data_IF_932771898835
#
_entry.id   IF_932771898835
#
_cell.length_a   1.000
_cell.length_b   1.000
_cell.length_c   1.000
_cell.angle_alpha   90.00
_cell.angle_beta   90.00
_cell.angle_gamma   90.00
#
_symmetry.space_group_name_H-M   'P 1'
#
loop_
_entity.id
_entity.type
_entity.pdbx_description
1 polymer ?
#
# COMPACT_ATOMS: atom_id res chain seq x y z
N UNK A 1 19.54 -10.96 -1.81
CA UNK A 1 19.16 -10.93 -0.63
C UNK A 1 18.16 -11.53 -0.87
N UNK A 2 17.11 -11.58 0.16
CA UNK A 2 15.88 -12.14 1.25
C UNK A 2 14.74 -11.12 0.13
N UNK A 3 15.13 -10.02 0.22
CA UNK A 3 13.91 -8.98 -0.61
C UNK A 3 14.06 -9.12 -1.77
N UNK A 4 15.03 -9.38 -2.61
CA UNK A 4 15.27 -9.53 -4.25
C UNK A 4 14.29 -11.10 -5.01
N UNK A 5 15.07 -11.93 -4.06
CA UNK A 5 14.26 -13.27 -3.90
C UNK A 5 12.74 -13.16 -3.74
N UNK A 6 12.03 -12.82 -3.02
CA UNK A 6 10.93 -12.06 -2.56
C UNK A 6 10.16 -11.68 -3.64
N UNK A 7 10.71 -10.01 -4.40
CA UNK A 7 10.39 -9.44 -5.33
C UNK A 7 10.50 -10.14 -6.84
N UNK A 8 11.34 -11.51 -7.02
CA UNK A 8 11.07 -11.76 -8.09
C UNK A 8 10.35 -13.15 -7.63
N UNK A 9 10.19 -14.02 -6.72
CA UNK A 9 8.75 -14.52 -6.30
C UNK A 9 7.51 -13.40 -6.35
N UNK A 10 7.43 -12.64 -6.64
CA UNK A 10 5.80 -12.20 -6.69
C UNK A 10 5.74 -11.62 -8.75
N UNK A 11 6.68 -11.33 -8.72
CA UNK A 11 6.85 -10.72 -10.17
C UNK A 11 6.91 -12.05 -11.03
N UNK A 12 7.42 -13.30 -11.04
CA UNK A 12 6.93 -14.62 -11.12
C UNK A 12 5.85 -15.47 -10.94
N UNK A 13 5.32 -15.05 -9.81
CA UNK A 13 4.21 -15.88 -9.52
C UNK A 13 3.07 -15.57 -10.64
N UNK A 14 2.63 -16.97 -10.94
CA UNK A 14 0.98 -16.97 -12.53
C UNK A 14 0.40 -16.35 -12.25
N UNK A 15 -0.22 -15.92 -10.53
CA UNK A 15 -1.40 -15.43 -10.34
C UNK A 15 -1.25 -13.48 -9.97
N UNK A 16 -0.23 -13.28 -10.15
CA UNK A 16 0.35 -12.17 -9.95
C UNK A 16 1.06 -11.25 -11.34
N UNK A 17 -0.09 -10.38 -12.09
CA UNK A 17 -0.76 -10.02 -13.36
C UNK A 17 1.08 -9.02 -13.34
N UNK A 18 1.81 -8.97 -14.26
CA UNK A 18 2.92 -7.97 -14.71
C UNK A 18 2.32 -6.76 -15.14
N UNK A 19 1.24 -6.90 -15.98
CA UNK A 19 0.42 -5.61 -16.27
C UNK A 19 -0.35 -4.88 -15.29
N UNK A 20 -0.09 -3.10 -15.59
CA UNK A 20 -0.94 -2.65 -14.15
C UNK A 20 -1.76 -2.51 -15.20
N UNK A 21 -3.26 -2.70 -14.17
CA UNK A 21 -4.76 -2.80 -14.10
C UNK A 21 -5.20 -1.87 -13.02
N UNK A 22 -5.72 -0.48 -13.34
CA UNK A 22 -6.05 0.40 -12.61
C UNK A 22 -7.74 0.09 -12.77
N UNK A 23 -8.25 -0.98 -12.02
CA UNK A 23 -9.32 -1.74 -11.65
C UNK A 23 -9.19 -1.72 -10.03
N UNK A 24 -9.99 -1.32 -9.17
CA UNK A 24 -10.27 -1.79 -7.85
C UNK A 24 -10.72 -2.82 -6.93
N UNK A 25 -11.68 -3.69 -8.51
CA UNK A 25 -12.43 -4.55 -8.25
C UNK A 25 -11.75 -6.06 -7.58
N UNK A 26 -10.41 -6.26 -8.11
CA UNK A 26 -10.25 -7.48 -7.57
C UNK A 26 -9.28 -7.70 -6.54
N UNK A 27 -8.43 -6.27 -5.83
CA UNK A 27 -8.78 -5.80 -4.70
C UNK A 27 -9.28 -5.82 -3.97
N UNK A 28 -10.59 -5.38 -4.25
CA UNK A 28 -11.62 -5.53 -3.31
C UNK A 28 -12.28 -6.40 -3.15
N UNK A 29 -12.67 -7.60 -3.96
CA UNK A 29 -12.46 -8.74 -3.99
C UNK A 29 -11.55 -10.02 -3.09
N UNK A 30 -10.62 -9.74 -3.21
CA UNK A 30 -9.70 -10.18 -2.22
C UNK A 30 -9.93 -9.68 -0.70
N UNK A 31 -10.13 -8.32 -0.29
CA UNK A 31 -10.17 -8.07 0.50
C UNK A 31 -11.44 -8.61 1.46
N UNK A 32 -12.86 -8.47 0.35
CA UNK A 32 -13.99 -9.07 1.09
C UNK A 32 -13.95 -10.64 1.18
N UNK A 33 -13.24 -11.72 0.36
CA UNK A 33 -13.10 -12.97 0.99
C UNK A 33 -12.38 -13.29 2.34
N UNK A 34 -11.21 -12.04 2.35
CA UNK A 34 -10.43 -11.89 3.64
C UNK A 34 -11.21 -11.07 5.23
N UNK A 35 -12.33 -10.85 4.74
CA UNK A 35 -13.41 -10.24 5.54
C UNK A 35 -12.77 -9.10 5.93
N UNK A 36 -12.80 -8.56 4.96
CA UNK A 36 -12.48 -6.70 4.78
C UNK A 36 -11.80 -5.96 6.00
N UNK A 37 -10.64 -6.57 5.98
CA UNK A 37 -9.77 -5.95 7.08
C UNK A 37 -9.43 -4.44 6.70
N UNK A 38 -9.92 -3.94 5.66
CA UNK A 38 -9.95 -2.42 5.17
C UNK A 38 -10.51 -1.47 6.37
N UNK A 39 -11.53 -2.26 6.53
CA UNK A 39 -12.67 -1.41 7.16
C UNK A 39 -12.32 -0.93 8.77
N UNK A 40 -11.20 -1.63 9.09
CA UNK A 40 -11.07 -1.57 10.63
C UNK A 40 -9.90 -0.74 10.73
N UNK A 41 -9.02 -0.30 9.92
CA UNK A 41 -8.19 1.31 9.49
C UNK A 41 -9.09 2.33 9.93
N UNK A 42 -8.54 2.84 10.84
CA UNK A 42 -9.21 4.21 11.64
C UNK A 42 -7.97 5.27 10.90
N UNK A 43 -8.27 6.60 10.93
CA UNK A 43 -7.57 7.36 10.76
C UNK A 43 -6.69 7.72 9.81
N UNK A 44 -7.01 6.74 8.49
CA UNK A 44 -6.60 7.02 6.98
C UNK A 44 -5.90 8.16 6.62
N UNK A 45 -4.59 8.72 6.55
CA UNK A 45 -4.01 10.34 5.62
C UNK A 45 -3.08 9.00 4.21
N UNK A 46 -4.37 9.68 3.26
CA UNK A 46 -3.80 9.07 1.71
C UNK A 46 -3.07 10.90 1.50
N UNK A 47 -1.53 10.10 0.92
CA UNK A 47 -0.52 11.23 0.09
C UNK A 47 -0.55 10.76 -1.07
N UNK A 48 -0.75 11.90 -1.79
CA UNK A 48 -0.84 11.93 -3.31
C UNK A 48 0.20 12.99 -3.74
N UNK A 49 0.24 12.64 -4.88
CA UNK A 49 1.03 13.47 -6.09
C UNK A 49 2.39 12.77 -6.35
N UNK A 50 3.43 14.11 -7.21
CA UNK A 50 4.08 13.31 -8.07
C UNK A 50 5.32 13.34 -7.25
N UNK A 51 6.00 14.33 -6.43
CA UNK A 51 7.05 14.35 -6.04
C UNK A 51 6.75 14.40 -4.03
N UNK A 52 8.14 14.36 -3.54
CA UNK A 52 7.32 14.72 -2.26
C UNK A 52 6.88 14.01 -1.40
N UNK A 53 6.27 13.04 -2.23
CA UNK A 53 5.30 12.64 -1.18
C UNK A 53 6.02 11.66 -0.13
N UNK A 54 7.10 11.29 -0.26
CA UNK A 54 8.00 10.41 1.11
C UNK A 54 8.09 11.27 1.77
N UNK A 55 8.87 12.46 1.77
CA UNK A 55 9.22 13.61 2.39
C UNK A 55 8.13 13.88 3.28
N UNK A 56 6.88 14.46 3.10
CA UNK A 56 5.48 14.70 3.70
C UNK A 56 5.08 13.39 4.81
N UNK A 57 4.93 12.10 4.07
CA UNK A 57 5.26 11.34 4.82
C UNK A 57 6.28 11.08 6.10
N UNK A 58 7.44 11.14 5.84
CA UNK A 58 7.72 10.77 7.12
C UNK A 58 8.03 11.98 7.97
N UNK A 59 7.95 13.37 7.59
CA UNK A 59 7.55 13.97 8.28
C UNK A 59 6.34 14.09 9.04
N UNK A 60 4.99 13.89 8.63
CA UNK A 60 4.13 13.72 9.15
C UNK A 60 4.43 12.83 10.52
N UNK A 61 4.91 11.36 10.14
CA UNK A 61 5.24 10.31 11.03
C UNK A 61 6.03 10.63 12.22
N UNK A 62 7.32 11.45 12.30
CA UNK A 62 8.02 11.98 12.88
C UNK A 62 7.24 13.03 13.94
N UNK A 63 6.30 14.09 13.36
CA UNK A 63 5.54 15.04 13.78
C UNK A 63 4.32 14.28 15.06
N UNK A 64 3.91 13.30 14.46
CA UNK A 64 2.43 12.85 15.06
C UNK A 64 3.13 11.43 16.24
N UNK A 65 4.62 11.24 15.94
CA UNK A 65 5.69 9.90 16.82
C UNK A 65 5.86 10.74 18.01
N UNK A 66 6.56 12.16 17.47
CA UNK A 66 7.02 13.09 18.65
C UNK A 66 5.51 13.38 20.08
N UNK A 67 4.61 13.68 19.38
CA UNK A 67 3.24 13.80 20.27
C UNK A 67 3.08 12.43 21.09
N UNK A 68 3.89 11.95 21.06
CA UNK A 68 3.02 10.43 21.76
C UNK A 68 2.18 9.40 20.96
N UNK A 69 2.24 9.77 19.41
CA UNK A 69 0.90 8.95 19.09
C UNK A 69 1.61 7.61 18.37
N UNK A 70 0.70 7.12 17.72
CA UNK A 70 1.45 5.76 17.30
C UNK A 70 1.11 5.98 15.75
N UNK A 71 1.74 5.56 14.97
CA UNK A 71 1.68 5.68 13.65
C UNK A 71 1.71 4.27 12.25
N UNK A 72 0.89 4.23 11.73
CA UNK A 72 1.64 2.91 10.69
C UNK A 72 2.07 3.56 9.39
N UNK A 73 3.01 3.60 8.58
CA UNK A 73 3.23 3.96 7.03
C UNK A 73 3.09 2.77 6.28
N UNK A 74 2.71 3.10 4.71
CA UNK A 74 2.64 2.17 3.70
C UNK A 74 3.45 3.26 2.54
N UNK A 75 5.01 2.92 2.06
CA UNK A 75 5.29 3.59 0.92
C UNK A 75 5.68 2.69 -0.63
N UNK A 76 5.74 3.12 -1.28
CA UNK A 76 6.22 3.30 -2.41
C UNK A 76 6.85 4.65 -3.73
N UNK A 77 8.26 3.49 -3.97
CA UNK A 77 8.94 2.01 -4.00
C UNK A 77 9.33 2.33 -2.75
N UNK A 78 9.74 0.91 -2.50
CA UNK A 78 10.82 0.48 -1.20
C UNK A 78 12.54 0.83 -1.45
N UNK A 79 12.66 1.83 -0.23
CA UNK A 79 14.15 2.59 -0.24
C UNK A 79 15.38 1.55 -0.70
N UNK A 80 15.45 0.52 0.38
CA UNK A 80 16.83 -0.76 -0.03
C UNK A 80 15.77 -2.13 0.05
N UNK A 81 14.82 -2.27 1.14
CA UNK A 81 14.33 -3.81 0.95
C UNK A 81 12.82 -3.51 0.56
N UNK A 82 11.90 -4.45 0.43
CA UNK A 82 10.46 -5.10 0.49
C UNK A 82 9.60 -4.46 1.62
N UNK A 83 10.45 -4.61 3.04
CA UNK A 83 10.12 -4.59 4.36
C UNK A 83 9.93 -3.14 4.44
N UNK A 84 11.15 -1.98 3.93
CA UNK A 84 10.82 -0.77 3.84
C UNK A 84 9.65 -0.25 3.45
N UNK A 85 8.74 -0.77 3.13
CA UNK A 85 7.17 -0.53 2.48
C UNK A 85 6.39 -0.23 3.80
N UNK A 86 6.35 -1.26 4.80
CA UNK A 86 5.68 -1.51 6.03
C UNK A 86 6.17 -0.78 6.95
N UNK A 87 5.74 -0.19 7.42
CA UNK A 87 5.92 0.16 9.43
C UNK A 87 4.85 0.31 9.96
N UNK A 88 4.67 -0.72 10.74
CA UNK A 88 3.76 -1.50 11.59
C UNK A 88 3.67 -0.80 13.08
N UNK A 89 3.84 0.64 12.91
CA UNK A 89 3.84 1.30 14.51
C UNK A 89 4.71 1.12 15.52
N UNK A 90 5.98 0.10 15.80
CA UNK A 90 6.27 0.42 16.55
C UNK A 90 8.04 -0.22 15.75
N UNK A 91 7.76 -1.02 14.42
CA UNK A 91 8.61 -1.88 13.83
C UNK A 91 8.47 -2.12 12.33
N UNK A 92 9.27 -2.25 11.54
CA UNK A 92 8.79 -2.89 10.20
C UNK A 92 8.56 -4.28 10.18
N UNK A 93 7.57 -4.39 9.28
CA UNK A 93 7.12 -6.08 9.20
C UNK A 93 8.43 -6.99 8.81
N UNK A 94 8.43 -8.21 9.38
CA UNK A 94 9.05 -9.44 9.30
C UNK A 94 8.85 -10.38 7.81
N UNK A 95 9.85 -10.70 7.47
CA UNK A 95 9.81 -11.61 6.33
C UNK A 95 8.79 -12.81 6.69
N UNK A 96 8.57 -13.20 7.33
CA UNK A 96 7.78 -14.09 7.93
C UNK A 96 6.51 -13.78 8.17
N UNK A 97 5.84 -12.92 8.14
CA UNK A 97 4.37 -12.07 8.78
C UNK A 97 3.98 -11.73 6.78
N UNK A 98 5.20 -11.15 5.74
CA UNK A 98 5.25 -10.80 4.73
C UNK A 98 4.78 -12.49 3.76
N UNK A 99 5.49 -13.84 3.79
CA UNK A 99 5.22 -14.70 3.51
C UNK A 99 4.20 -15.42 3.95
N UNK A 100 2.92 -15.23 5.32
CA UNK A 100 1.92 -15.57 6.24
C UNK A 100 0.90 -14.78 5.12
N UNK A 101 0.85 -13.62 5.02
CA UNK A 101 0.27 -13.25 4.74
C UNK A 101 0.50 -13.35 2.83
N UNK A 102 1.05 -13.49 2.15
CA UNK A 102 1.27 -13.87 1.03
C UNK A 102 0.52 -15.50 0.05
N UNK A 103 0.65 -16.43 1.60
CA UNK A 103 -0.28 -17.74 1.47
C UNK A 103 -1.73 -17.49 1.68
N UNK A 104 -2.02 -16.52 2.70
CA UNK A 104 -3.54 -16.41 2.71
C UNK A 104 -3.98 -15.67 1.13
N UNK A 105 -3.19 -14.59 0.99
CA UNK A 105 -3.90 -14.15 -0.82
C UNK A 105 -3.74 -15.03 -2.05
N UNK A 106 -2.40 -15.96 -1.92
CA UNK A 106 -2.81 -17.25 -2.87
C UNK A 106 -3.80 -17.97 -2.66
N UNK A 107 -4.29 -18.19 -1.80
CA UNK A 107 -5.41 -19.27 -0.83
C UNK A 107 -6.46 -18.79 -1.68
N UNK A 108 -6.57 -17.54 -2.19
CA UNK A 108 -8.03 -16.72 -2.79
C UNK A 108 -7.89 -17.03 -4.26
N UNK A 109 -7.03 -17.36 -4.55
CA UNK A 109 -7.20 -17.52 -6.23
C UNK A 109 -7.27 -16.58 -7.85
N UNK A 110 -7.26 -15.53 -6.75
CA UNK A 110 -8.06 -14.32 -7.37
C UNK A 110 -6.43 -13.76 -8.37
N UNK A 111 -6.65 -13.04 -9.38
CA UNK A 111 -5.26 -12.67 -10.09
C UNK A 111 -5.14 -11.38 -9.51
N UNK A 112 -3.99 -10.65 -8.97
CA UNK A 112 -3.44 -8.97 -8.56
C UNK A 112 -2.03 -8.89 -9.40
N UNK A 113 -2.15 -7.60 -9.79
CA UNK A 113 -0.81 -6.88 -9.63
C UNK A 113 0.04 -7.14 -8.33
N UNK A 114 1.76 -7.19 -8.76
CA UNK A 114 2.55 -7.18 -7.71
C UNK A 114 1.85 -6.04 -6.61
N UNK A 115 1.67 -4.70 -6.79
CA UNK A 115 1.11 -3.30 -6.85
C UNK A 115 -0.29 -3.98 -5.26
N UNK A 116 -1.14 -4.19 -5.96
CA UNK A 116 -2.48 -4.45 -5.04
C UNK A 116 -2.01 -5.97 -4.03
N UNK A 117 -1.27 -6.64 -4.75
CA UNK A 117 -0.83 -7.98 -3.39
C UNK A 117 0.09 -6.92 -2.23
N UNK A 118 1.26 -6.34 -2.85
CA UNK A 118 1.72 -5.50 -1.56
C UNK A 118 0.71 -4.46 -0.62
N UNK A 119 -0.30 -3.94 -1.41
CA UNK A 119 -1.14 -3.37 -0.51
C UNK A 119 -2.23 -3.97 -0.03
N UNK A 120 -2.77 -5.05 -0.28
CA UNK A 120 -3.15 -6.20 0.49
C UNK A 120 -2.07 -6.49 1.95
N UNK A 121 -0.75 -6.79 1.49
CA UNK A 121 -0.11 -7.27 2.40
C UNK A 121 -0.21 -6.20 3.37
N UNK A 122 0.45 -4.99 3.62
CA UNK A 122 -0.48 -3.87 4.84
C UNK A 122 -0.98 -3.83 4.98
N UNK A 123 -2.59 -3.92 4.53
CA UNK A 123 -3.90 -3.79 5.30
C UNK A 123 -3.79 -4.84 6.10
N UNK A 124 -3.73 -6.17 5.64
CA UNK A 124 -3.79 -7.24 6.71
C UNK A 124 -3.20 -7.09 8.04
N UNK A 125 -2.19 -6.61 8.02
CA UNK A 125 -0.81 -6.92 8.99
C UNK A 125 -0.77 -5.51 10.16
N UNK A 126 -1.84 -4.76 9.46
CA UNK A 126 -2.15 -3.35 10.06
C UNK A 126 -3.38 -3.55 10.79
N UNK A 127 -4.45 -3.94 9.86
CA UNK A 127 -5.86 -4.12 10.26
C UNK A 127 -6.36 -4.29 11.92
N UNK A 128 -5.61 -5.08 13.00
CA UNK A 128 -5.55 -5.79 13.54
C UNK A 128 -4.20 -5.11 14.82
N UNK A 129 -4.10 -3.79 14.67
CA UNK A 129 -3.03 -3.12 15.03
C UNK A 129 -3.53 -1.85 15.51
N UNK A 130 -3.72 -1.37 17.11
CA UNK A 130 -4.50 -0.08 17.12
C UNK A 130 -3.43 1.09 16.92
N UNK A 131 -3.27 1.84 15.87
CA UNK A 131 -2.45 2.64 15.32
C UNK A 131 -3.09 3.76 15.69
N UNK A 132 -2.85 5.09 16.20
CA UNK A 132 -3.63 6.10 15.93
C UNK A 132 -4.12 6.83 14.72
N UNK A 133 -2.64 6.54 13.99
CA UNK A 133 -2.88 6.93 12.70
C UNK A 133 -2.00 5.98 11.51
N UNK A 134 -2.88 5.92 10.34
CA UNK A 134 -2.57 5.12 8.92
C UNK A 134 -1.79 5.87 8.13
N UNK A 135 -0.46 6.28 8.04
CA UNK A 135 0.01 7.07 6.35
C UNK A 135 0.02 6.19 5.36
N UNK A 136 -0.43 6.70 3.94
CA UNK A 136 -0.44 5.92 3.06
C UNK A 136 -0.18 6.55 1.85
N UNK A 137 1.07 6.20 1.15
CA UNK A 137 1.85 6.54 0.13
C UNK A 137 0.95 6.17 -1.15
N UNK A 138 -0.08 6.83 -1.98
CA UNK A 138 -0.37 6.58 -3.24
C UNK A 138 0.77 6.04 -4.15
N UNK A 139 0.56 5.20 -5.22
CA UNK A 139 1.46 4.81 -6.07
C UNK A 139 1.01 5.81 -7.01
N UNK A 140 0.41 5.36 -8.13
CA UNK A 140 -0.17 6.21 -9.40
C UNK A 140 -1.70 6.66 -9.56
N UNK A 141 -2.11 7.25 -10.23
CA UNK A 141 -3.52 7.58 -10.69
C UNK A 141 -4.48 7.40 -9.46
N UNK A 142 -4.05 8.27 -7.91
CA UNK A 142 -4.64 7.22 -7.18
C UNK A 142 -6.39 7.22 -7.36
N UNK A 143 -7.12 7.82 -8.28
CA UNK A 143 -8.49 7.31 -8.31
C UNK A 143 -8.64 6.17 -8.49
N UNK A 144 -7.80 5.35 -9.48
CA UNK A 144 -8.07 3.62 -9.25
C UNK A 144 -6.30 2.90 -9.25
N UNK A 145 -5.80 3.46 -8.36
CA UNK A 145 -4.74 3.25 -7.30
C UNK A 145 -5.25 1.78 -6.16
N UNK A 146 -4.44 1.29 -5.89
CA UNK A 146 -5.07 0.16 -4.74
C UNK A 146 -5.15 0.63 -3.71
N UNK A 147 -4.66 1.91 -3.83
CA UNK A 147 -4.19 2.54 -2.18
C UNK A 147 -5.87 3.52 -1.92
N UNK A 148 -6.38 3.44 -2.63
CA UNK A 148 -7.71 4.34 -2.98
C UNK A 148 -9.18 3.27 -2.60
N UNK A 149 -9.14 2.75 -1.60
CA UNK A 149 -9.87 1.67 -0.67
C UNK A 149 -10.85 1.98 0.24
N UNK A 150 -10.10 3.45 1.16
CA UNK A 150 -10.84 4.01 2.36
C UNK A 150 -12.29 4.82 1.58
N UNK A 151 -13.31 4.48 1.88
CA UNK A 151 -13.95 5.24 1.71
C UNK A 151 -14.11 6.44 2.46
N UNK A 152 -13.93 6.86 3.86
CA UNK A 152 -13.86 7.99 4.24
C UNK A 152 -11.88 8.30 5.05
N UNK A 153 -11.42 8.47 4.28
CA UNK A 153 -9.92 8.30 4.66
C UNK A 153 -10.26 9.95 5.42
N UNK A 154 -9.47 10.15 7.00
CA UNK A 154 -9.20 11.13 7.59
C UNK A 154 -8.85 12.73 6.75
N UNK A 155 -7.82 12.44 5.97
CA UNK A 155 -7.52 13.50 5.29
C UNK A 155 -6.53 12.70 3.60
N UNK A 156 -6.74 13.65 2.74
CA UNK A 156 -6.26 13.40 1.55
C UNK A 156 -5.17 14.37 1.30
N UNK A 157 -4.26 14.35 1.21
CA UNK A 157 -2.99 15.43 1.48
C UNK A 157 -2.32 15.57 -0.20
N UNK A 158 -2.07 16.60 -0.85
CA UNK A 158 -1.57 16.44 -1.98
C UNK A 158 -0.33 17.08 -1.78
N UNK A 159 0.39 16.80 -2.36
CA UNK A 159 2.04 17.47 -2.18
C UNK A 159 2.30 18.16 -3.57
N UNK A 160 2.21 17.68 -4.64
CA UNK A 160 2.22 18.36 -6.03
C UNK A 160 1.67 17.95 -7.36
N UNK A 161 1.48 18.29 -8.31
CA UNK A 161 1.35 17.75 -9.07
C UNK A 161 1.83 17.88 -10.94
N UNK A 162 2.77 17.32 -11.16
CA UNK A 162 3.24 17.19 -12.42
C UNK A 162 3.23 16.52 -13.33
N UNK A 163 3.21 16.47 -14.35
CA UNK A 163 3.05 15.79 -16.01
C UNK A 163 3.81 14.69 -15.66
N UNK A 164 3.65 13.40 -14.90
CA UNK A 164 3.99 12.34 -14.53
C UNK A 164 3.13 11.14 -15.17
N UNK A 165 3.51 10.32 -15.06
CA UNK A 165 2.58 8.84 -16.05
C UNK A 165 1.40 9.09 -17.00
N UNK A 166 2.44 9.69 -17.87
CA UNK A 166 1.67 10.23 -19.31
C UNK A 166 1.40 9.37 -20.43
N UNK A 167 1.90 7.62 -20.30
CA UNK A 167 1.77 6.45 -21.12
C UNK A 167 0.55 6.02 -20.41
N UNK A 168 0.01 6.21 -19.09
CA UNK A 168 -1.40 5.92 -19.02
C UNK A 168 -2.48 6.75 -19.17
N UNK A 169 -2.38 8.01 -19.11
CA UNK A 169 -3.03 8.62 -19.49
C UNK A 169 -3.84 8.41 -20.70
N UNK A 170 -4.63 8.19 -21.01
CA UNK A 170 -5.49 7.84 -22.56
C UNK A 170 -6.10 9.44 -23.17
N UNK A 171 -4.85 9.75 -24.49
CA UNK A 171 -5.17 11.34 -24.89
C UNK A 171 -6.60 11.51 -25.57
N UNK A 172 -7.17 11.93 -24.79
CA UNK A 172 -8.44 12.40 -25.19
C UNK A 172 -7.84 12.93 -27.05
N UNK A 173 -8.53 12.42 -27.16
CA UNK A 173 -8.54 13.11 -28.80
C UNK A 173 -10.11 13.86 -29.20
#
# INVERSE_FOLDING_TARGET
>A
SQSIKLYNQLANHKLFNKSINFDLKRIKLVLKKLNNPEKRLTNVINILGSDGKYSLLTSLKFFIEANGQTTSAYISPSLKNIKDRFWLGNRYITYKEIKKTLKLIIKQKIPLTTFEVLTVIYIINISNRNNNYNLIEAGALFAKDSTNLFSFPLIQAVVNINKQHLNFLRKKT
#
